data_IF_980450392414
#
_entry.id   IF_980450392414
#
_cell.length_a   1.000
_cell.length_b   1.000
_cell.length_c   1.000
_cell.angle_alpha   90.00
_cell.angle_beta   90.00
_cell.angle_gamma   90.00
#
_symmetry.space_group_name_H-M   'P 1'
#
loop_
_entity.id
_entity.type
_entity.pdbx_description
1 polymer ?
#
# COMPACT_ATOMS: atom_id res chain seq x y z
N UNK A 1 26.87 -37.72 33.66
CA UNK A 1 26.46 -36.76 32.79
C UNK A 1 26.24 -37.18 30.76
N UNK A 2 24.34 -37.36 31.11
CA UNK A 2 24.06 -38.13 29.82
C UNK A 2 23.82 -37.06 28.83
N UNK A 3 25.24 -36.50 27.92
CA UNK A 3 24.89 -35.70 27.09
C UNK A 3 24.06 -36.54 25.81
N UNK A 4 23.10 -36.19 25.62
CA UNK A 4 21.56 -36.53 24.55
C UNK A 4 22.32 -35.45 23.15
N UNK A 5 22.90 -36.57 21.63
CA UNK A 5 23.21 -35.69 21.46
C UNK A 5 21.99 -35.57 20.38
N UNK A 6 21.36 -35.65 19.88
CA UNK A 6 20.06 -35.41 19.63
C UNK A 6 20.04 -33.79 19.52
N UNK A 7 20.03 -33.06 20.24
CA UNK A 7 19.88 -31.68 20.37
C UNK A 7 20.96 -30.65 19.32
N UNK A 8 22.66 -31.26 19.22
CA UNK A 8 23.07 -30.53 18.54
C UNK A 8 22.56 -30.65 16.93
N UNK A 9 22.26 -31.94 16.46
CA UNK A 9 22.15 -32.16 15.73
C UNK A 9 20.56 -32.05 15.03
N UNK A 10 19.44 -32.11 16.04
CA UNK A 10 18.61 -31.64 15.20
C UNK A 10 18.75 -29.58 14.94
N UNK A 11 19.73 -28.91 15.95
CA UNK A 11 19.89 -27.59 15.68
C UNK A 11 20.58 -27.66 14.23
N UNK A 12 21.40 -28.55 13.47
CA UNK A 12 22.33 -28.67 12.64
C UNK A 12 21.25 -28.99 11.08
N UNK A 13 19.92 -29.73 11.50
CA UNK A 13 19.13 -29.74 10.65
C UNK A 13 18.30 -28.73 10.63
N UNK A 14 18.04 -27.96 11.29
CA UNK A 14 17.26 -27.09 11.36
C UNK A 14 17.70 -25.53 10.90
N UNK A 15 18.84 -25.45 11.02
CA UNK A 15 20.15 -24.50 10.67
C UNK A 15 20.26 -24.84 8.57
N UNK A 16 20.07 -25.66 7.96
CA UNK A 16 20.32 -26.79 7.40
C UNK A 16 19.21 -26.00 6.29
N UNK A 17 18.25 -26.48 6.86
CA UNK A 17 16.74 -26.36 6.62
C UNK A 17 16.69 -24.96 5.97
N UNK A 18 16.60 -24.00 7.06
CA UNK A 18 16.56 -22.29 7.15
C UNK A 18 17.91 -21.82 6.25
N UNK A 19 19.11 -22.96 6.04
CA UNK A 19 19.72 -22.00 4.87
C UNK A 19 18.74 -22.28 3.49
N UNK A 20 18.75 -23.24 3.07
CA UNK A 20 18.16 -23.60 1.77
C UNK A 20 16.70 -22.92 1.56
N UNK A 21 15.80 -23.29 2.55
CA UNK A 21 14.78 -21.81 2.96
C UNK A 21 15.18 -20.88 2.55
N UNK A 22 16.19 -19.54 3.17
CA UNK A 22 16.83 -18.67 2.30
C UNK A 22 17.29 -18.56 0.85
N UNK A 23 17.74 -19.86 0.49
CA UNK A 23 17.94 -19.62 -0.91
C UNK A 23 17.18 -19.44 -1.83
N UNK A 24 15.89 -20.38 -1.74
CA UNK A 24 14.08 -20.59 -1.82
C UNK A 24 13.64 -19.55 -1.92
N UNK A 25 14.05 -18.69 -1.06
CA UNK A 25 12.75 -17.03 -0.85
C UNK A 25 13.41 -16.55 -1.52
N UNK A 26 12.80 -15.61 -2.81
CA UNK A 26 12.67 -14.83 -3.40
C UNK A 26 13.39 -13.61 -2.02
N UNK A 27 14.77 -13.12 -2.24
CA UNK A 27 15.09 -11.89 -0.86
C UNK A 27 14.04 -10.71 -1.66
N UNK A 28 13.27 -10.53 -0.68
CA UNK A 28 12.82 -8.95 -0.84
C UNK A 28 13.28 -7.96 -0.75
N UNK A 29 13.84 -7.37 -2.08
CA UNK A 29 14.87 -6.40 -2.08
C UNK A 29 13.89 -5.22 -1.56
N UNK A 30 14.11 -4.64 -0.54
CA UNK A 30 14.12 -3.33 0.37
C UNK A 30 14.72 -2.25 -0.46
N UNK A 31 14.25 -1.32 -1.71
CA UNK A 31 14.85 -0.66 -1.88
C UNK A 31 15.23 0.92 -1.01
N UNK A 32 16.17 0.50 -0.26
CA UNK A 32 17.01 1.30 0.91
C UNK A 32 18.08 1.33 0.96
N UNK A 33 19.00 -0.08 0.56
CA UNK A 33 20.25 0.15 0.42
C UNK A 33 21.28 0.00 -0.78
N UNK A 34 20.99 -0.15 -1.86
CA UNK A 34 20.90 0.26 -3.06
C UNK A 34 22.05 1.21 -3.12
N UNK A 35 22.28 2.30 -2.52
CA UNK A 35 23.57 3.50 -2.77
C UNK A 35 24.71 3.00 -2.08
N UNK A 36 24.48 1.58 -1.71
CA UNK A 36 26.54 1.29 -1.14
C UNK A 36 27.00 0.35 -1.87
N UNK A 37 26.53 -0.12 -3.14
CA UNK A 37 27.48 -0.90 -3.93
C UNK A 37 27.53 -0.65 -5.19
N UNK A 38 28.72 0.19 -5.71
CA UNK A 38 28.60 0.53 -7.06
C UNK A 38 29.57 -0.52 -7.61
N UNK A 39 29.12 -1.47 -8.65
CA UNK A 39 29.73 -2.21 -9.25
C UNK A 39 29.02 -3.40 -9.44
N UNK A 40 27.89 -3.87 -10.49
CA UNK A 40 27.68 -4.87 -10.62
C UNK A 40 26.28 -4.65 -12.10
N UNK A 41 26.84 -4.65 -13.44
CA UNK A 41 25.67 -4.81 -14.53
C UNK A 41 25.54 -6.22 -14.53
N UNK A 42 24.23 -6.33 -14.15
CA UNK A 42 24.02 -8.06 -14.68
C UNK A 42 22.47 -8.09 -15.75
N UNK A 43 22.36 -8.04 -16.71
CA UNK A 43 21.47 -8.47 -18.08
C UNK A 43 19.99 -8.74 -17.45
N UNK A 44 18.60 -8.05 -17.31
CA UNK A 44 17.76 -8.53 -17.41
C UNK A 44 17.56 -9.53 -18.00
N UNK A 45 17.01 -10.86 -17.41
CA UNK A 45 16.24 -11.47 -18.12
C UNK A 45 14.78 -11.80 -18.16
N UNK A 46 13.60 -11.49 -19.42
CA UNK A 46 12.71 -11.95 -19.75
C UNK A 46 12.60 -13.23 -19.26
N UNK A 47 11.21 -12.96 -18.74
CA UNK A 47 11.09 -14.93 -18.05
C UNK A 47 9.60 -14.26 -17.01
N UNK A 48 8.84 -14.90 -18.03
CA UNK A 48 7.04 -15.02 -17.88
C UNK A 48 7.05 -15.53 -16.48
N UNK A 49 6.46 -14.75 -15.04
CA UNK A 49 5.09 -15.51 -14.46
C UNK A 49 4.08 -15.02 -14.68
N UNK A 50 2.77 -15.65 -14.43
CA UNK A 50 1.95 -15.91 -14.71
C UNK A 50 1.12 -14.58 -14.17
N UNK A 51 -0.13 -14.39 -15.41
CA UNK A 51 -0.38 -12.97 -15.82
C UNK A 51 -1.12 -12.57 -14.77
N UNK A 52 -0.71 -11.87 -13.63
CA UNK A 52 -1.46 -11.09 -12.86
C UNK A 52 -1.88 -9.63 -13.50
N UNK A 53 -2.64 -10.30 -14.46
CA UNK A 53 -2.89 -8.92 -15.14
C UNK A 53 -5.05 -8.76 -14.71
N UNK A 54 -5.16 -8.52 -13.78
CA UNK A 54 -6.27 -7.94 -12.94
C UNK A 54 -6.35 -6.84 -13.74
N UNK A 55 -6.44 -6.40 -14.64
CA UNK A 55 -6.41 -5.10 -15.18
C UNK A 55 -7.31 -3.83 -14.36
N UNK A 56 -6.27 -3.01 -13.79
CA UNK A 56 -6.68 -1.76 -13.24
C UNK A 56 -8.00 -1.33 -13.98
N UNK A 57 -9.19 -1.69 -13.97
CA UNK A 57 -10.31 -1.43 -14.80
C UNK A 57 -11.10 0.13 -14.26
N UNK A 58 -10.36 0.25 -12.81
CA UNK A 58 -11.01 2.12 -13.03
C UNK A 58 -9.52 2.79 -13.07
N UNK A 59 -9.78 4.10 -13.30
CA UNK A 59 -8.77 4.73 -13.52
C UNK A 59 -8.71 5.52 -12.36
N UNK A 60 -7.35 5.86 -11.54
CA UNK A 60 -6.11 6.03 -10.39
C UNK A 60 -7.00 8.43 -10.69
N UNK A 61 -7.83 8.77 -9.77
CA UNK A 61 -7.57 7.52 -8.20
C UNK A 61 -9.21 7.42 -7.89
N UNK A 62 -10.12 6.84 -9.23
CA UNK A 62 -11.16 6.59 -8.79
C UNK A 62 -11.27 4.97 -7.99
N UNK A 63 -10.16 4.20 -7.97
CA UNK A 63 -10.10 2.69 -7.20
C UNK A 63 -9.75 3.27 -6.22
N UNK A 64 -8.70 4.39 -5.69
CA UNK A 64 -8.75 4.51 -4.56
C UNK A 64 -9.70 5.09 -3.92
N UNK A 65 -10.38 5.67 -4.25
CA UNK A 65 -11.32 6.33 -3.58
C UNK A 65 -12.76 5.62 -3.18
N UNK A 66 -12.76 4.59 -3.82
CA UNK A 66 -13.60 3.55 -3.70
C UNK A 66 -13.36 2.51 -2.60
N UNK A 67 -11.68 2.05 -2.47
CA UNK A 67 -10.86 1.25 -1.41
C UNK A 67 -11.25 2.00 -0.04
N UNK A 68 -11.18 3.09 -0.16
CA UNK A 68 -10.97 3.75 1.15
C UNK A 68 -11.92 5.07 1.60
N UNK A 69 -13.42 5.05 0.84
CA UNK A 69 -14.34 5.38 1.04
C UNK A 69 -14.42 5.53 2.83
N UNK A 70 -14.81 4.66 3.36
CA UNK A 70 -14.96 3.73 4.93
C UNK A 70 -13.69 5.01 5.77
N UNK A 71 -12.56 4.58 5.52
CA UNK A 71 -11.63 5.08 6.30
C UNK A 71 -11.93 6.72 6.29
N UNK A 72 -11.86 7.29 4.61
CA UNK A 72 -11.84 9.08 4.73
C UNK A 72 -13.46 9.14 5.43
N UNK A 73 -14.76 8.55 5.25
CA UNK A 73 -15.88 8.92 6.04
C UNK A 73 -15.50 9.09 7.75
N UNK A 74 -14.58 8.20 8.18
CA UNK A 74 -14.29 7.65 9.53
C UNK A 74 -13.15 8.96 9.51
N UNK A 75 -12.71 9.43 9.00
CA UNK A 75 -11.52 10.41 9.26
C UNK A 75 -12.43 11.96 9.18
N UNK A 76 -13.24 12.27 8.25
CA UNK A 76 -14.12 13.24 8.04
C UNK A 76 -15.10 13.89 9.41
N UNK A 77 -15.80 11.86 10.27
CA UNK A 77 -16.70 12.05 11.35
C UNK A 77 -15.99 12.67 12.40
N UNK A 78 -14.49 12.86 12.81
CA UNK A 78 -13.77 13.34 13.72
C UNK A 78 -14.26 14.96 13.80
N UNK A 79 -14.26 14.71 15.49
CA UNK A 79 -14.63 16.25 15.89
C UNK A 79 -13.79 17.15 15.52
N UNK A 80 -12.35 17.09 15.37
CA UNK A 80 -11.32 17.86 14.62
C UNK A 80 -11.85 18.32 13.47
N UNK A 81 -12.39 17.85 12.89
CA UNK A 81 -12.59 17.99 11.55
C UNK A 81 -13.02 19.10 10.97
N UNK A 82 -13.99 19.89 11.94
CA UNK A 82 -14.81 20.76 11.13
C UNK A 82 -13.92 22.33 11.60
N UNK A 83 -12.91 22.26 12.52
CA UNK A 83 -11.84 23.63 12.73
C UNK A 83 -10.69 23.20 12.01
N UNK A 84 -10.45 22.25 11.04
CA UNK A 84 -9.29 21.71 10.06
C UNK A 84 -9.48 22.89 8.73
N UNK A 85 -8.43 23.38 8.74
CA UNK A 85 -8.47 24.55 7.12
C UNK A 85 -8.56 23.70 5.88
N UNK A 86 -9.23 24.08 4.58
CA UNK A 86 -8.97 23.01 3.47
C UNK A 86 -8.12 22.40 3.56
N UNK A 87 -6.39 22.93 2.93
CA UNK A 87 -5.13 22.43 2.94
C UNK A 87 -4.98 21.53 4.05
N UNK A 88 -5.58 21.30 5.03
CA UNK A 88 -5.15 20.52 6.56
C UNK A 88 -5.77 19.16 6.54
N UNK A 89 -7.01 19.33 5.53
CA UNK A 89 -8.13 18.38 4.84
C UNK A 89 -7.63 17.70 3.96
N UNK A 90 -6.88 18.53 2.76
CA UNK A 90 -6.37 17.63 2.00
C UNK A 90 -5.26 16.62 2.48
N UNK A 91 -4.63 17.64 3.14
CA UNK A 91 -3.38 16.62 4.15
C UNK A 91 -4.04 15.35 4.78
N UNK A 92 -4.71 15.89 5.64
CA UNK A 92 -5.39 14.70 6.29
C UNK A 92 -5.94 12.88 5.51
N UNK A 93 -6.56 13.55 4.17
CA UNK A 93 -7.15 12.33 3.29
C UNK A 93 -6.24 12.50 2.21
N UNK A 94 -4.95 12.96 2.34
CA UNK A 94 -3.86 12.12 1.71
C UNK A 94 -2.99 10.79 2.16
N UNK A 95 -3.02 11.22 3.73
CA UNK A 95 -2.72 10.28 4.72
C UNK A 95 -3.71 8.84 4.56
N UNK A 96 -4.68 9.74 4.25
CA UNK A 96 -5.65 8.23 4.23
C UNK A 96 -5.36 7.24 3.45
N UNK A 97 -5.23 8.09 1.97
CA UNK A 97 -5.12 7.59 0.70
C UNK A 97 -3.43 6.66 0.95
N UNK A 98 -2.52 7.08 1.35
CA UNK A 98 -1.25 6.52 1.97
C UNK A 98 -1.26 4.85 2.95
N UNK A 99 -2.41 5.27 3.84
CA UNK A 99 -2.71 4.09 4.90
C UNK A 99 -3.43 2.90 4.32
N UNK A 100 -4.74 3.21 3.65
CA UNK A 100 -5.22 2.33 3.23
C UNK A 100 -5.47 1.73 1.02
N UNK A 101 -4.57 2.92 0.82
CA UNK A 101 -5.05 2.85 -1.19
C UNK A 101 -3.75 2.95 -1.58
N UNK A 102 -3.10 3.29 -1.07
CA UNK A 102 -1.51 3.20 -1.76
C UNK A 102 -0.54 1.64 -1.92
N UNK A 103 -1.39 1.71 -3.45
CA UNK A 103 -0.90 0.13 -4.10
C UNK A 103 0.72 0.50 -4.93
N UNK A 104 1.31 -0.78 -4.90
CA UNK A 104 2.48 -0.58 -5.84
C UNK A 104 2.71 0.44 -6.95
N UNK A 105 1.75 0.45 -7.88
CA UNK A 105 1.79 1.57 -8.37
C UNK A 105 1.62 2.75 -8.23
N UNK A 106 1.13 3.15 -7.65
CA UNK A 106 1.21 4.62 -6.65
C UNK A 106 2.39 5.09 -6.02
N UNK A 107 3.54 3.88 -5.51
CA UNK A 107 4.57 3.81 -4.89
C UNK A 107 5.50 4.12 -6.23
N UNK A 108 5.22 3.57 -7.41
CA UNK A 108 5.91 3.64 -8.80
C UNK A 108 5.83 4.76 -9.29
N UNK A 109 4.69 5.87 -9.23
CA UNK A 109 4.84 6.99 -9.84
C UNK A 109 5.55 8.06 -9.99
N UNK A 110 5.99 9.18 -10.35
CA UNK A 110 6.85 9.92 -9.91
C UNK A 110 6.18 10.90 -8.66
N UNK A 111 7.19 11.37 -7.97
CA UNK A 111 6.90 12.46 -7.06
C UNK A 111 5.41 13.46 -7.20
N UNK A 112 5.97 14.13 -8.51
CA UNK A 112 4.61 15.11 -9.04
C UNK A 112 3.58 14.56 -9.26
N UNK A 113 3.11 13.54 -9.90
CA UNK A 113 2.16 12.40 -10.25
C UNK A 113 1.56 12.12 -8.63
N UNK A 114 2.26 11.62 -7.51
CA UNK A 114 1.88 11.47 -6.49
C UNK A 114 1.24 12.36 -5.78
N UNK A 115 1.39 13.45 -6.29
CA UNK A 115 0.81 14.68 -5.13
C UNK A 115 -0.19 15.06 -5.78
N UNK A 116 -0.06 15.33 -7.15
CA UNK A 116 -1.39 14.90 -8.29
C UNK A 116 -2.65 14.58 -7.42
N UNK A 117 -2.17 12.89 -7.70
CA UNK A 117 -3.07 11.63 -7.25
C UNK A 117 -3.77 12.34 -5.63
N UNK A 118 -3.12 12.37 -4.94
CA UNK A 118 -3.59 12.72 -3.65
C UNK A 118 -4.77 13.84 -3.43
N UNK A 119 -4.22 14.97 -4.51
CA UNK A 119 -4.69 15.99 -4.35
C UNK A 119 -6.45 15.64 -4.83
N UNK A 120 -6.25 14.82 -5.90
CA UNK A 120 -7.52 14.82 -6.70
C UNK A 120 -8.35 13.80 -5.99
N UNK A 121 -7.58 12.50 -4.86
CA UNK A 121 -8.41 11.69 -4.01
C UNK A 121 -9.31 12.49 -2.82
N UNK A 122 -8.00 13.43 -2.32
CA UNK A 122 -9.24 14.61 -1.44
C UNK A 122 -10.18 15.09 -2.10
N UNK A 123 -9.62 15.76 -3.19
CA UNK A 123 -10.63 16.80 -4.02
C UNK A 123 -12.44 15.69 -3.81
N UNK A 124 -11.73 14.05 -4.55
CA UNK A 124 -13.36 13.53 -4.76
C UNK A 124 -14.14 13.55 -2.66
N UNK A 125 -13.78 13.92 -2.08
CA UNK A 125 -14.16 14.00 -0.75
C UNK A 125 -14.94 15.23 -0.48
N UNK A 126 -13.88 16.45 -0.79
CA UNK A 126 -13.99 17.42 -0.19
C UNK A 126 -14.92 18.32 -0.94
N UNK A 127 -15.13 18.20 -2.30
CA UNK A 127 -15.63 18.76 -3.40
C UNK A 127 -17.42 17.87 -4.16
N UNK A 128 -17.52 16.66 -2.78
CA UNK A 128 -18.35 16.14 -3.30
C UNK A 128 -19.92 16.69 -2.80
N UNK A 129 -20.92 16.44 -3.64
CA UNK A 129 -22.31 17.67 -3.10
C UNK A 129 -22.73 16.64 -1.90
N UNK A 130 -23.01 17.80 -0.69
CA UNK A 130 -23.64 17.24 0.95
C UNK A 130 -24.83 16.59 0.44
N UNK A 131 -24.74 15.58 0.32
CA UNK A 131 -26.18 14.45 0.55
C UNK A 131 -25.99 13.34 -1.01
N UNK A 132 -25.97 12.24 -0.63
CA UNK A 132 -26.91 11.06 -0.67
C UNK A 132 -27.25 10.38 0.66
N UNK A 133 -27.64 11.42 1.21
CA UNK A 133 -28.87 11.37 2.13
C UNK A 133 -29.63 10.47 0.99
N UNK A 134 -30.60 9.78 1.73
CA UNK A 134 -31.71 8.67 1.22
C UNK A 134 -32.66 9.64 1.38
N UNK A 135 -33.51 10.77 0.49
CA UNK A 135 -34.80 11.50 0.85
C UNK A 135 -35.35 10.34 1.34
N UNK A 136 -36.32 10.58 2.75
CA UNK A 136 -36.83 9.97 3.35
C UNK A 136 -38.12 9.26 2.43
N UNK A 137 -38.39 8.05 1.45
CA UNK A 137 -39.54 7.96 1.53
C UNK A 137 -40.86 8.00 2.70
N UNK A 138 -41.28 9.16 2.48
CA UNK A 138 -42.52 9.67 3.32
C UNK A 138 -43.12 10.27 2.54
N UNK A 139 -44.50 9.32 2.08
CA UNK A 139 -45.67 9.79 1.13
C UNK A 139 -46.42 8.59 0.99
N UNK A 140 -47.06 8.21 0.98
CA UNK A 140 -48.61 8.64 2.04
C UNK A 140 -49.52 7.47 2.15
#
# INVERSE_FOLDING_TARGET
MDRKPLVPLAFVAFAGLLFVLGQITPRASFPVFEHLWPGFRAASPQGGGPEVRAGAQMPIPRRYVEACRGEAARRMARPDWAGLTRQDREIALAQVLILCGADAEYWTLPETRQKRVAREFAAAFLDAPAGGAPKGLVDK
#
